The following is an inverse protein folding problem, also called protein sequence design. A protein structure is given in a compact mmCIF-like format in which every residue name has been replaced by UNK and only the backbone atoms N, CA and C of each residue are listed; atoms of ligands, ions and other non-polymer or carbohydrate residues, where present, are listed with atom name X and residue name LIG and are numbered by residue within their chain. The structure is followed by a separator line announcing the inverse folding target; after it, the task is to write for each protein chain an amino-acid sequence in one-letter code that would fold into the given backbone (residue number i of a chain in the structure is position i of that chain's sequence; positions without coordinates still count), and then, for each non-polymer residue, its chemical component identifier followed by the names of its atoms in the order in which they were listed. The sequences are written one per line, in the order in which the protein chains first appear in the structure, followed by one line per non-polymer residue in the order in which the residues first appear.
data_IF_007038318202
#
_entry.id   IF_007038318202
#
_cell.length_a   1.000
_cell.length_b   1.000
_cell.length_c   1.000
_cell.angle_alpha   90.00
_cell.angle_beta   90.00
_cell.angle_gamma   90.00
#
_symmetry.space_group_name_H-M   'P 1'
#
loop_
_entity.id
_entity.type
_entity.pdbx_description
1 polymer ?
#
# COMPACT_ATOMS: atom_id res chain seq x y z
N UNK A 1 -0.90 11.04 4.69
CA UNK A 1 0.03 10.95 3.65
C UNK A 1 1.26 10.86 3.52
N UNK A 2 2.06 9.95 2.64
CA UNK A 2 3.66 10.01 2.53
C UNK A 2 4.00 9.84 1.08
N UNK A 3 5.25 9.15 1.35
CA UNK A 3 6.29 8.89 0.07
C UNK A 3 6.19 7.71 -0.46
N UNK A 4 5.74 7.08 -1.74
CA UNK A 4 5.94 5.38 -2.11
C UNK A 4 7.63 5.37 -2.09
N UNK A 5 7.76 4.59 -1.10
CA UNK A 5 9.01 4.26 -1.17
C UNK A 5 10.14 3.23 -2.02
N UNK A 6 9.43 2.45 -2.26
CA UNK A 6 9.77 1.21 -3.52
C UNK A 6 9.04 1.01 -4.77
N UNK A 7 9.35 0.76 -5.91
CA UNK A 7 8.26 0.35 -6.45
C UNK A 7 7.48 -0.64 -6.22
N UNK A 8 6.10 -0.45 -6.49
CA UNK A 8 5.01 -1.20 -6.25
C UNK A 8 4.82 -2.74 -6.88
N UNK A 9 4.76 -3.59 -6.00
CA UNK A 9 4.66 -4.96 -6.82
C UNK A 9 3.05 -5.39 -7.11
N UNK A 10 3.03 -6.06 -8.06
CA UNK A 10 1.61 -5.92 -8.98
C UNK A 10 1.73 -7.67 -8.75
N UNK A 11 0.81 -8.00 -8.25
CA UNK A 11 0.05 -9.55 -8.69
C UNK A 11 -0.93 -9.64 -9.10
N UNK A 12 -1.89 -10.75 -9.34
CA UNK A 12 -3.05 -11.36 -9.31
C UNK A 12 -3.16 -12.63 -9.13
N UNK A 13 -4.77 -13.26 -9.01
CA UNK A 13 -4.84 -14.13 -8.53
C UNK A 13 -5.31 -15.06 -9.73
N UNK A 14 -4.70 -16.47 -9.98
CA UNK A 14 -4.37 -17.50 -11.56
C UNK A 14 -6.74 -17.79 -11.11
N UNK A 15 -6.87 -18.00 -10.13
CA UNK A 15 -8.41 -17.93 -10.28
C UNK A 15 -9.53 -16.93 -10.32
N UNK A 16 -8.91 -15.49 -10.19
CA UNK A 16 -9.78 -14.18 -10.33
C UNK A 16 -8.83 -13.50 -11.11
N UNK A 17 -8.66 -13.02 -11.86
CA UNK A 17 -6.86 -12.45 -12.79
C UNK A 17 -7.75 -10.77 -13.16
N UNK A 18 -8.85 -10.57 -12.79
CA UNK A 18 -9.34 -9.21 -12.88
C UNK A 18 -9.02 -8.52 -11.55
N UNK A 19 -9.00 -9.47 -10.34
CA UNK A 19 -8.84 -8.99 -8.83
C UNK A 19 -6.73 -8.49 -9.20
N UNK A 20 -7.00 -7.24 -9.15
CA UNK A 20 -5.08 -6.97 -8.46
C UNK A 20 -5.13 -7.01 -7.17
N UNK A 21 -3.36 -6.79 -7.09
CA UNK A 21 -3.01 -6.37 -5.58
C UNK A 21 -1.46 -5.60 -5.99
N UNK A 22 -1.53 -4.53 -5.65
CA UNK A 22 -0.16 -3.92 -5.43
C UNK A 22 -0.06 -3.73 -3.82
N UNK A 23 1.35 -3.77 -4.09
CA UNK A 23 2.02 -3.89 -2.64
C UNK A 23 2.83 -2.93 -2.48
N UNK A 24 2.89 -2.20 -1.92
CA UNK A 24 3.94 -0.97 -1.60
C UNK A 24 4.49 -0.44 -0.16
N UNK A 25 6.27 0.04 0.18
CA UNK A 25 5.93 0.36 1.17
C UNK A 25 5.97 1.99 1.32
N UNK A 26 4.91 3.03 2.32
CA UNK A 26 4.55 4.41 2.08
C UNK A 26 5.80 4.76 2.79
N UNK A 27 6.42 5.94 2.85
CA UNK A 27 7.01 6.37 3.87
C UNK A 27 6.18 7.71 4.31
N UNK A 28 6.30 7.87 5.34
CA UNK A 28 5.84 9.34 6.23
C UNK A 28 6.89 9.74 7.51
N UNK A 29 6.99 11.21 7.18
CA UNK A 29 7.79 11.91 7.76
C UNK A 29 6.91 13.36 8.93
N UNK A 30 7.09 13.25 9.76
CA UNK A 30 6.38 13.82 11.14
C UNK A 30 7.30 14.43 11.99
N UNK A 31 6.77 15.88 12.56
CA UNK A 31 7.66 16.93 13.63
C UNK A 31 7.95 17.90 12.76
N UNK A 32 8.47 18.72 13.07
CA UNK A 32 9.07 20.30 12.75
C UNK A 32 10.65 19.76 12.66
N UNK A 33 11.00 19.14 12.77
CA UNK A 33 12.12 18.77 12.21
C UNK A 33 12.88 17.27 11.98
N UNK A 34 12.61 17.16 10.61
CA UNK A 34 13.10 15.70 9.97
C UNK A 34 12.56 14.67 11.37
N UNK A 35 12.41 14.32 12.26
CA UNK A 35 12.95 13.65 12.93
C UNK A 35 12.31 12.03 13.37
N UNK A 36 11.42 11.70 12.86
CA UNK A 36 10.85 10.62 12.68
C UNK A 36 10.33 10.01 11.11
N UNK A 37 10.48 9.02 10.90
CA UNK A 37 10.53 8.09 9.81
C UNK A 37 9.53 7.09 9.96
N UNK A 38 8.35 6.73 9.64
CA UNK A 38 7.83 5.80 9.72
C UNK A 38 7.67 5.10 8.54
N UNK A 39 7.49 3.59 8.97
CA UNK A 39 7.37 3.06 7.28
C UNK A 39 5.96 1.86 7.48
N UNK A 40 4.91 2.09 6.46
CA UNK A 40 3.66 1.62 6.44
C UNK A 40 3.73 0.65 5.36
N UNK A 41 3.17 -0.87 5.71
CA UNK A 41 3.03 -1.61 4.36
C UNK A 41 1.66 -0.90 2.98
N UNK A 42 1.75 -0.89 2.66
CA UNK A 42 0.44 -0.70 1.71
C UNK A 42 -0.29 -1.22 0.99
N UNK A 43 -1.17 -2.19 1.05
CA UNK A 43 -2.10 -2.98 0.02
C UNK A 43 -3.24 -2.78 -0.51
N UNK A 44 -3.12 -2.27 -2.19
CA UNK A 44 -4.00 -1.52 -2.75
C UNK A 44 -5.41 -2.75 -3.69
N UNK A 45 -6.11 -2.78 -3.56
CA UNK A 45 -7.05 -4.12 -4.17
C UNK A 45 -7.47 -3.47 -5.49
N UNK A 46 -8.14 -3.98 -6.15
CA UNK A 46 -8.65 -3.15 -7.54
C UNK A 46 -8.69 -3.90 -8.56
N UNK A 47 -9.35 -3.54 -9.71
CA UNK A 47 -9.56 -4.53 -10.92
C UNK A 47 -8.16 -4.05 -12.13
N UNK A 48 -7.75 -5.50 -12.14
CA UNK A 48 -6.36 -5.61 -12.85
C UNK A 48 -6.26 -4.53 -14.59
N UNK A 49 -7.89 -4.23 -14.57
CA UNK A 49 -8.00 -3.62 -16.37
C UNK A 49 -7.79 -2.22 -16.11
N UNK A 50 -8.03 -1.58 -14.58
CA UNK A 50 -7.81 -0.09 -14.32
C UNK A 50 -6.62 0.53 -14.93
N UNK A 51 -6.44 1.36 -15.55
CA UNK A 51 -5.54 1.63 -16.29
C UNK A 51 -5.23 3.13 -15.35
N UNK A 52 -6.14 4.02 -14.53
CA UNK A 52 -5.68 4.74 -13.58
C UNK A 52 -4.66 4.71 -12.93
N UNK A 53 -5.22 3.43 -11.96
CA UNK A 53 -4.72 3.25 -10.36
C UNK A 53 -2.61 2.87 -10.61
N UNK A 54 -2.35 1.83 -11.79
CA UNK A 54 -1.10 1.92 -11.69
C UNK A 54 -0.54 3.53 -12.34
N UNK A 55 -0.92 3.66 -13.06
CA UNK A 55 -0.53 5.53 -12.96
C UNK A 55 0.17 6.61 -11.63
N UNK A 56 -0.72 6.47 -10.77
CA UNK A 56 -0.66 7.34 -9.07
C UNK A 56 0.35 6.21 -8.63
N UNK A 57 0.58 4.84 -8.85
CA UNK A 57 1.57 4.04 -7.96
C UNK A 57 2.97 3.98 -8.36
N UNK A 58 4.10 5.19 -8.48
CA UNK A 58 5.44 4.86 -8.82
C UNK A 58 6.51 5.17 -7.77
N UNK A 59 7.77 4.59 -7.60
CA UNK A 59 8.71 5.01 -6.72
C UNK A 59 8.62 6.48 -6.14
N UNK A 60 8.52 7.00 -5.34
CA UNK A 60 8.85 8.40 -5.01
C UNK A 60 7.81 9.62 -5.35
N UNK A 61 6.45 8.94 -5.83
CA UNK A 61 5.34 10.05 -5.47
C UNK A 61 5.05 9.97 -4.40
N UNK A 62 4.65 10.90 -3.84
CA UNK A 62 3.57 11.69 -2.59
C UNK A 62 2.23 11.68 -3.05
N UNK A 63 1.63 10.53 -1.99
CA UNK A 63 0.05 10.21 -1.85
C UNK A 63 -0.45 10.18 -1.03
N UNK A 64 -1.74 11.13 -0.86
CA UNK A 64 -2.80 10.87 0.31
C UNK A 64 -3.39 9.59 0.34
N UNK A 65 -3.29 8.47 1.07
CA UNK A 65 -3.99 7.42 1.35
C UNK A 65 -4.96 6.94 2.10
N UNK A 66 -5.86 6.86 2.35
CA UNK A 66 -6.72 6.25 3.01
C UNK A 66 -7.39 4.64 2.81
N UNK A 67 -7.91 3.87 3.81
CA UNK A 67 -7.83 2.44 4.26
C UNK A 67 -8.01 1.97 5.08
N UNK A 68 -8.40 0.70 5.58
CA UNK A 68 -8.89 -0.03 6.91
C UNK A 68 -7.17 -0.14 7.52
N UNK A 69 -6.99 0.22 8.40
CA UNK A 69 -6.19 -0.81 8.88
C UNK A 69 -6.03 -2.19 9.78
N UNK A 70 -5.29 -3.05 8.78
CA UNK A 70 -5.97 -4.16 8.90
C UNK A 70 -4.82 -5.09 10.01
N UNK A 71 -4.77 -6.24 10.74
CA UNK A 71 -3.88 -6.44 11.69
C UNK A 71 -3.44 -8.10 10.74
N UNK A 72 -2.25 -8.75 10.35
CA UNK A 72 -2.10 -9.19 9.74
C UNK A 72 -0.98 -10.05 10.61
N UNK A 73 -1.11 -11.98 10.75
CA UNK A 73 -0.63 -12.56 11.09
C UNK A 73 -0.29 -14.05 9.97
N UNK A 74 1.42 -14.48 10.39
CA UNK A 74 1.48 -15.72 9.93
C UNK A 74 2.47 -16.39 10.86
N UNK A 75 2.21 -17.99 10.60
CA UNK A 75 3.12 -18.86 11.61
C UNK A 75 4.25 -19.26 10.58
N UNK A 76 5.40 -18.80 11.02
CA UNK A 76 6.76 -19.08 10.92
C UNK A 76 6.76 -21.30 10.71
N UNK A 77 7.62 -21.45 10.34
CA UNK A 77 7.54 -23.18 10.07
C UNK A 77 8.60 -23.40 11.47
N UNK A 78 9.11 -22.20 12.14
CA UNK A 78 9.78 -22.27 13.41
C UNK A 78 8.64 -22.58 14.50
N UNK A 79 7.22 -22.32 14.27
CA UNK A 79 6.00 -21.83 15.39
C UNK A 79 6.14 -20.75 15.93
N UNK A 80 6.93 -19.58 15.17
CA UNK A 80 7.03 -18.29 15.69
C UNK A 80 6.07 -17.61 14.77
N UNK A 81 5.26 -16.78 15.88
CA UNK A 81 3.97 -16.36 15.17
C UNK A 81 4.59 -14.83 14.98
N UNK A 82 4.50 -14.15 13.56
CA UNK A 82 4.75 -12.98 13.03
C UNK A 82 3.59 -12.22 12.83
N UNK A 83 3.53 -11.01 13.34
CA UNK A 83 2.57 -9.71 13.50
C UNK A 83 2.88 -9.05 12.89
N UNK A 84 2.18 -8.34 11.82
CA UNK A 84 2.25 -6.70 11.05
C UNK A 84 0.98 -6.05 10.96
N UNK A 85 0.81 -4.84 10.58
CA UNK A 85 0.03 -4.46 10.22
C UNK A 85 -0.14 -3.40 8.76
N UNK A 86 -1.11 -3.84 7.87
CA UNK A 86 -1.38 -2.63 7.00
C UNK A 86 -1.98 -2.41 6.59
N UNK A 87 -2.04 -1.45 5.52
CA UNK A 87 -3.00 0.17 5.27
C UNK A 87 -3.69 -1.02 4.35
N UNK A 88 -5.17 -1.06 4.28
CA UNK A 88 -5.69 -1.97 3.23
C UNK A 88 -6.70 -0.88 2.49
N UNK A 89 -6.54 -0.65 0.83
CA UNK A 89 -7.13 0.39 0.44
C UNK A 89 -8.18 -0.69 -0.78
N UNK A 90 -9.24 -0.38 -0.64
CA UNK A 90 -10.42 -1.14 -1.54
C UNK A 90 -10.47 -0.29 -3.10
N UNK A 91 -9.78 -0.15 -3.97
CA UNK A 91 -9.96 1.23 -4.86
C UNK A 91 -11.40 1.35 -5.47
N UNK A 92 -11.67 -0.13 -5.70
CA UNK A 92 -12.86 0.07 -6.54
C UNK A 92 -13.92 0.34 -5.93
N UNK A 93 -13.76 0.50 -4.36
CA UNK A 93 -15.01 0.84 -3.61
C UNK A 93 -14.73 2.27 -2.75
N UNK A 94 -14.20 2.06 -1.42
CA UNK A 94 -14.27 3.49 -0.21
C UNK A 94 -12.34 3.72 -0.40
N UNK A 95 -11.59 3.16 -0.53
CA UNK A 95 -10.18 3.30 -0.94
C UNK A 95 -10.06 4.97 -1.66
N UNK A 96 -9.42 5.86 -0.90
CA UNK A 96 -8.62 6.99 -1.67
C UNK A 96 -7.45 7.18 -1.74
N UNK A 97 -6.81 7.31 -2.77
CA UNK A 97 -5.28 8.01 -3.51
C UNK A 97 -5.30 8.61 -4.15
N UNK A 98 -4.78 9.99 -3.55
CA UNK A 98 -4.74 10.96 -4.05
C UNK A 98 -3.20 11.16 -4.47
N UNK A 99 -2.30 11.51 -5.69
CA UNK A 99 -1.59 12.19 -5.90
C UNK A 99 -1.63 13.66 -5.05
N UNK A 100 -0.78 13.83 -4.66
CA UNK A 100 -0.06 15.23 -3.65
C UNK A 100 0.94 15.98 -4.43
N UNK A 101 0.74 16.42 -5.43
CA UNK A 101 1.66 17.54 -6.14
C UNK A 101 2.66 18.47 -5.25
N UNK A 102 3.65 18.65 -5.19
CA UNK A 102 4.56 19.77 -5.24
C UNK A 102 4.89 20.39 -6.25
#
# INVERSE_FOLDING_TARGET
MGRIAQQPIFATSSKCPENALWKFPLVTHYGPSLGSTEWHSICVYGNANDKQLPQLLCKGKRLYIEGDLSKRMTMSMHHQVQVWYEVVVAWDRKGVIIPIGI
#
